data_IF_681719722418
#
_entry.id   IF_681719722418
#
_cell.length_a   1.000
_cell.length_b   1.000
_cell.length_c   1.000
_cell.angle_alpha   90.00
_cell.angle_beta   90.00
_cell.angle_gamma   90.00
#
_symmetry.space_group_name_H-M   'P 1'
#
loop_
_entity.id
_entity.type
_entity.pdbx_description
1 polymer ?
#
# COMPACT_ATOMS: atom_id res chain seq x y z
N UNK A 1 6.53 24.46 -18.82
CA UNK A 1 7.06 22.90 -18.04
C UNK A 1 5.68 23.57 -16.78
N UNK A 2 4.97 22.72 -16.22
CA UNK A 2 4.14 23.22 -15.29
C UNK A 2 4.59 23.01 -14.21
N UNK A 3 4.32 23.77 -13.63
CA UNK A 3 4.96 24.31 -12.08
C UNK A 3 4.18 23.63 -10.96
N UNK A 4 4.44 22.50 -11.17
CA UNK A 4 4.31 21.56 -9.40
C UNK A 4 4.40 22.31 -8.11
N UNK A 5 3.27 23.07 -7.43
CA UNK A 5 3.53 24.03 -6.84
C UNK A 5 2.96 22.71 -5.02
N UNK A 6 3.16 22.03 -5.10
CA UNK A 6 2.49 20.76 -3.79
C UNK A 6 3.50 19.74 -3.89
N UNK A 7 4.28 19.86 -2.68
CA UNK A 7 4.89 18.18 -2.69
C UNK A 7 4.65 17.06 -2.82
N UNK A 8 3.15 16.77 -2.94
CA UNK A 8 2.37 15.53 -2.83
C UNK A 8 2.21 15.61 -4.63
N UNK A 9 2.09 16.78 -5.13
CA UNK A 9 2.15 16.17 -6.47
C UNK A 9 3.89 15.79 -7.00
N UNK A 10 4.71 16.55 -6.63
CA UNK A 10 6.10 15.92 -7.09
C UNK A 10 6.10 14.43 -7.16
N UNK A 11 5.75 14.12 -5.48
CA UNK A 11 5.95 13.05 -5.15
C UNK A 11 4.95 11.58 -6.36
N UNK A 12 3.56 12.07 -6.89
CA UNK A 12 2.88 11.33 -7.62
C UNK A 12 3.65 11.50 -8.74
N UNK A 13 3.81 12.00 -9.51
CA UNK A 13 5.13 12.60 -10.74
C UNK A 13 6.03 11.29 -10.62
N UNK A 14 6.83 11.53 -9.56
CA UNK A 14 8.27 10.47 -9.19
C UNK A 14 7.42 9.22 -8.92
N UNK A 15 6.04 8.68 -8.68
CA UNK A 15 6.08 7.42 -8.79
C UNK A 15 5.50 6.61 -9.77
N UNK A 16 4.85 7.44 -10.85
CA UNK A 16 4.38 7.47 -12.29
C UNK A 16 5.59 7.22 -13.31
N UNK A 17 6.74 8.39 -12.99
CA UNK A 17 7.77 7.89 -13.83
C UNK A 17 8.86 6.55 -13.38
N UNK A 18 8.71 6.77 -11.96
CA UNK A 18 9.39 5.42 -11.80
C UNK A 18 8.68 3.92 -11.62
N UNK A 19 7.63 3.30 -12.18
CA UNK A 19 6.63 2.50 -12.14
C UNK A 19 7.35 2.04 -13.89
N UNK A 20 7.40 2.85 -14.67
CA UNK A 20 7.87 2.52 -16.05
C UNK A 20 6.72 1.85 -16.67
N UNK A 21 5.49 2.16 -16.45
CA UNK A 21 4.41 1.56 -16.85
C UNK A 21 3.57 3.07 -17.53
N UNK A 22 3.25 2.16 -19.32
CA UNK A 22 2.90 3.38 -19.72
C UNK A 22 1.69 3.68 -19.75
N UNK A 23 0.90 4.81 -18.89
CA UNK A 23 -0.17 5.32 -18.40
C UNK A 23 -0.74 6.29 -19.58
N UNK A 24 -1.87 6.20 -20.31
CA UNK A 24 -2.78 7.37 -20.95
C UNK A 24 -3.01 8.95 -19.86
N UNK A 25 -3.36 9.80 -20.63
CA UNK A 25 -3.62 10.85 -19.87
C UNK A 25 -4.41 10.80 -19.01
N UNK A 26 -5.33 10.10 -19.54
CA UNK A 26 -7.09 10.08 -18.68
C UNK A 26 -6.88 9.11 -17.41
N UNK A 27 -5.82 7.88 -17.54
CA UNK A 27 -5.76 6.83 -16.31
C UNK A 27 -4.64 7.32 -15.71
N UNK A 28 -3.97 9.05 -15.65
CA UNK A 28 -3.09 9.31 -15.15
C UNK A 28 -3.86 10.74 -14.25
N UNK A 29 -4.89 10.69 -14.93
CA UNK A 29 -5.71 11.69 -14.32
C UNK A 29 -6.66 10.84 -12.97
N UNK A 30 -7.44 9.57 -13.42
CA UNK A 30 -8.21 8.81 -12.69
C UNK A 30 -6.85 8.63 -11.32
N UNK A 31 -5.70 7.78 -11.75
CA UNK A 31 -4.40 7.64 -10.59
C UNK A 31 -4.69 9.03 -9.50
N UNK A 32 -4.12 10.10 -10.57
CA UNK A 32 -4.12 11.15 -9.59
C UNK A 32 -5.14 11.73 -8.36
N UNK A 33 -6.66 11.37 -9.27
CA UNK A 33 -7.67 11.46 -8.36
C UNK A 33 -7.48 11.02 -6.72
N UNK A 34 -7.43 9.66 -7.63
CA UNK A 34 -7.49 8.50 -6.38
C UNK A 34 -6.23 8.58 -5.13
N UNK A 35 -5.18 9.02 -5.75
CA UNK A 35 -3.62 9.02 -4.95
C UNK A 35 -3.94 10.33 -3.98
N UNK A 36 -4.74 11.70 -4.34
CA UNK A 36 -5.18 12.45 -3.59
C UNK A 36 -6.28 12.07 -2.23
N UNK A 37 -7.39 11.29 -3.08
CA UNK A 37 -8.45 10.84 -1.86
C UNK A 37 -7.64 9.97 -1.19
N UNK A 38 -6.28 9.12 -0.99
CA UNK A 38 -5.90 8.07 -0.52
C UNK A 38 -5.11 9.11 0.85
N UNK A 39 -4.37 10.12 0.22
CA UNK A 39 -3.58 11.07 0.94
C UNK A 39 -4.43 11.46 2.21
N UNK A 40 -5.65 12.33 1.83
CA UNK A 40 -6.73 12.92 2.61
C UNK A 40 -6.96 11.89 3.44
N UNK A 41 -7.13 11.02 3.45
CA UNK A 41 -7.57 9.63 4.17
C UNK A 41 -6.68 9.03 5.03
N UNK A 42 -5.08 8.93 4.43
CA UNK A 42 -4.33 8.67 5.94
C UNK A 42 -4.25 10.16 6.58
N UNK A 43 -3.92 11.18 6.33
CA UNK A 43 -3.92 12.64 6.88
C UNK A 43 -4.87 12.25 8.08
N UNK A 44 -6.07 12.32 7.59
CA UNK A 44 -7.30 11.95 8.44
C UNK A 44 -7.43 11.00 9.25
N UNK A 45 -6.27 9.57 9.16
CA UNK A 45 -6.05 8.40 9.65
C UNK A 45 -4.95 8.08 10.57
N UNK A 46 -4.09 8.92 10.38
CA UNK A 46 -2.57 9.17 11.36
C UNK A 46 -3.02 9.90 12.11
N UNK A 47 -3.24 8.84 13.38
CA UNK A 47 -2.96 8.78 14.87
C UNK A 47 -1.43 9.17 15.52
N UNK A 48 -0.54 10.20 15.69
CA UNK A 48 0.37 10.33 15.93
C UNK A 48 0.65 9.29 17.97
N UNK A 49 -0.23 8.95 17.96
CA UNK A 49 -0.22 7.96 18.97
C UNK A 49 0.16 6.36 18.81
N UNK A 50 -0.67 6.38 17.49
CA UNK A 50 -0.66 4.72 17.44
C UNK A 50 0.47 4.05 17.11
N UNK A 51 0.71 3.07 17.82
CA UNK A 51 2.60 2.27 17.41
C UNK A 51 1.67 1.19 16.41
N UNK A 52 2.57 1.91 15.15
CA UNK A 52 2.47 0.98 13.98
C UNK A 52 3.55 -0.24 13.71
N UNK A 53 3.59 -0.55 15.23
CA UNK A 53 4.63 -1.95 15.60
C UNK A 53 4.20 -3.07 14.50
N UNK A 54 4.55 -3.55 13.88
CA UNK A 54 4.41 -4.96 12.63
C UNK A 54 3.61 -5.54 13.70
N UNK A 55 2.87 -6.47 14.09
CA UNK A 55 1.92 -7.08 14.53
C UNK A 55 2.29 -8.20 13.38
N UNK A 56 3.26 -9.20 13.89
CA UNK A 56 3.46 -10.54 13.11
C UNK A 56 2.15 -11.16 13.55
N UNK A 57 1.68 -11.58 12.59
CA UNK A 57 0.53 -12.58 12.24
C UNK A 57 1.13 -13.89 13.14
N UNK A 58 0.01 -14.32 13.65
CA UNK A 58 0.45 -15.42 14.73
C UNK A 58 1.08 -16.54 13.78
N UNK A 59 2.53 -17.11 13.73
CA UNK A 59 2.89 -17.92 12.97
C UNK A 59 1.54 -19.21 13.33
N UNK A 60 1.08 -19.61 11.57
CA UNK A 60 -0.02 -20.43 11.86
C UNK A 60 1.53 -22.32 11.72
N UNK A 61 1.06 -22.45 13.06
CA UNK A 61 1.91 -23.95 13.13
C UNK A 61 0.89 -24.80 12.71
N UNK A 62 0.86 -25.94 11.84
CA UNK A 62 -0.08 -27.04 10.97
C UNK A 62 0.21 -27.83 12.46
N UNK A 63 -1.53 -27.83 13.16
CA UNK A 63 -1.04 -29.84 14.26
C UNK A 63 -0.57 -30.89 13.02
N UNK A 64 0.18 -31.48 13.40
CA UNK A 64 -0.12 -33.00 12.89
C UNK A 64 -1.11 -33.98 13.08
N UNK A 65 -1.88 -34.45 12.32
CA UNK A 65 -2.92 -35.18 12.93
C UNK A 65 -2.31 -36.30 13.54
N UNK A 66 -3.23 -36.67 14.80
CA UNK A 66 -3.03 -37.16 15.40
C UNK A 66 -3.32 -38.47 15.12
N UNK A 67 -2.63 -39.40 14.01
CA UNK A 67 -3.36 -40.25 13.15
C UNK A 67 -2.78 -41.33 12.27
N UNK A 68 -1.24 -41.77 12.19
CA UNK A 68 -0.55 -42.12 11.85
C UNK A 68 0.46 -42.91 12.14
N UNK A 69 0.36 -43.84 12.96
CA UNK A 69 0.75 -45.21 13.48
C UNK A 69 -0.30 -46.03 14.49
N UNK A 70 -1.07 -47.02 14.08
CA UNK A 70 -0.33 -48.54 13.53
C UNK A 70 -1.57 -49.26 12.69
N UNK A 71 -1.04 -49.91 11.81
CA UNK A 71 -0.61 -51.31 11.84
C UNK A 71 -0.27 -51.49 11.11
N UNK A 72 0.99 -53.01 10.98
CA UNK A 72 1.23 -53.25 9.78
C UNK A 72 0.13 -54.25 9.78
#
# INVERSE_FOLDING_TARGET
MPKYTDKNDLIFESMIQASKVPVSTEEKKALYDAYHSLMELASKTRQSSRAWDVRMLPIFTPKIPKGGSDDC
#
